data_IF_632295447280
#
_entry.id   IF_632295447280
#
_cell.length_a   1.000
_cell.length_b   1.000
_cell.length_c   1.000
_cell.angle_alpha   90.00
_cell.angle_beta   90.00
_cell.angle_gamma   90.00
#
_symmetry.space_group_name_H-M   'P 1'
#
loop_
_entity.id
_entity.type
_entity.pdbx_description
1 polymer ?
#
# COMPACT_ATOMS: atom_id res chain seq x y z
N UNK A 1 17.39 13.20 -22.29
CA UNK A 1 17.94 12.23 -21.23
C UNK A 1 16.79 11.51 -21.01
N UNK A 2 16.65 9.92 -21.20
CA UNK A 2 16.18 9.57 -21.15
C UNK A 2 15.80 9.14 -19.52
N UNK A 3 14.65 9.17 -19.41
CA UNK A 3 13.84 8.95 -17.90
C UNK A 3 14.30 8.37 -16.92
N UNK A 4 14.98 6.96 -17.32
CA UNK A 4 16.05 5.96 -16.63
C UNK A 4 17.33 6.83 -16.11
N UNK A 5 18.00 7.51 -17.30
CA UNK A 5 19.02 8.06 -17.13
C UNK A 5 19.71 9.41 -15.84
N UNK A 6 17.81 9.82 -16.15
CA UNK A 6 17.71 11.22 -14.97
C UNK A 6 17.33 10.60 -13.58
N UNK A 7 17.01 9.26 -13.83
CA UNK A 7 16.52 8.91 -12.03
C UNK A 7 17.87 8.11 -11.58
N UNK A 8 18.95 7.44 -12.58
CA UNK A 8 19.90 6.99 -12.06
C UNK A 8 21.25 8.28 -11.68
N UNK A 9 20.88 9.28 -12.58
CA UNK A 9 21.83 10.52 -11.72
C UNK A 9 21.24 11.17 -10.63
N UNK A 10 20.34 11.49 -10.56
CA UNK A 10 19.53 12.05 -9.11
C UNK A 10 19.56 11.23 -8.21
N UNK A 11 20.06 10.26 -8.14
CA UNK A 11 20.23 9.23 -7.23
C UNK A 11 21.81 8.97 -7.15
N UNK A 12 22.55 8.96 -8.13
CA UNK A 12 23.76 9.32 -7.56
C UNK A 12 23.79 10.92 -7.00
N UNK A 13 23.22 11.77 -7.23
CA UNK A 13 23.83 13.03 -6.61
C UNK A 13 23.08 12.96 -5.16
N UNK A 14 22.16 12.47 -5.09
CA UNK A 14 21.70 12.14 -3.24
C UNK A 14 23.19 11.10 -2.85
N UNK A 15 23.37 10.19 -3.28
CA UNK A 15 24.28 9.08 -2.72
C UNK A 15 25.59 10.11 -2.42
N UNK A 16 26.15 10.86 -3.12
CA UNK A 16 27.48 11.68 -2.84
C UNK A 16 27.34 12.57 -2.05
N UNK A 17 25.61 12.73 -1.64
CA UNK A 17 26.08 13.53 -0.50
C UNK A 17 26.15 12.83 1.34
N UNK A 18 26.41 11.40 1.09
CA UNK A 18 26.73 10.87 2.12
C UNK A 18 25.30 10.43 3.06
N UNK A 19 25.65 10.89 4.61
CA UNK A 19 24.79 11.02 5.67
C UNK A 19 23.82 12.22 5.66
N UNK A 20 22.57 11.77 4.91
CA UNK A 20 21.23 13.49 5.45
C UNK A 20 20.18 13.43 6.08
N UNK A 21 19.97 14.38 7.05
CA UNK A 21 18.99 14.36 7.82
C UNK A 21 17.92 14.04 7.50
N UNK A 22 16.97 13.35 8.39
CA UNK A 22 15.60 13.25 7.24
C UNK A 22 14.52 14.32 7.61
N UNK A 23 13.88 14.58 6.51
CA UNK A 23 13.10 15.76 6.83
C UNK A 23 11.72 15.56 7.37
N UNK A 24 11.11 14.33 8.21
CA UNK A 24 10.37 14.26 8.67
C UNK A 24 10.26 13.01 9.73
N UNK A 25 9.67 13.44 10.52
CA UNK A 25 9.79 12.39 12.07
C UNK A 25 9.16 10.68 11.54
N UNK A 26 9.55 9.44 12.01
CA UNK A 26 9.11 8.69 12.19
C UNK A 26 9.47 7.66 11.00
N UNK A 27 8.36 6.60 10.71
CA UNK A 27 8.50 5.94 9.88
C UNK A 27 8.37 5.91 8.14
N UNK A 28 7.36 7.62 8.07
CA UNK A 28 7.51 8.40 6.96
C UNK A 28 9.37 9.19 6.36
N UNK A 29 9.77 9.45 7.61
CA UNK A 29 10.70 9.83 7.30
C UNK A 29 11.76 9.64 5.78
N UNK A 30 12.17 8.37 6.04
CA UNK A 30 13.17 7.84 4.69
C UNK A 30 12.65 8.11 3.46
N UNK A 31 10.94 7.83 2.93
CA UNK A 31 10.71 8.11 1.73
C UNK A 31 10.78 9.46 1.19
N UNK A 32 9.88 10.31 2.21
CA UNK A 32 10.09 11.71 2.46
C UNK A 32 10.71 12.65 1.80
N UNK A 33 12.16 12.24 2.78
CA UNK A 33 13.83 12.77 2.41
C UNK A 33 14.19 12.34 1.30
N UNK A 34 14.10 11.28 1.14
CA UNK A 34 14.66 10.81 -0.66
C UNK A 34 13.80 11.75 -1.54
N UNK A 35 12.41 11.72 -1.57
CA UNK A 35 11.19 12.33 -2.63
C UNK A 35 12.11 13.57 -2.87
N UNK A 36 12.23 14.50 -1.89
CA UNK A 36 12.67 16.18 -1.56
C UNK A 36 13.91 16.12 -2.10
N UNK A 37 15.09 14.90 -1.78
CA UNK A 37 16.41 15.22 -2.67
C UNK A 37 16.39 15.45 -4.28
N UNK A 38 15.64 14.15 -4.20
CA UNK A 38 15.45 14.16 -5.95
C UNK A 38 14.45 14.83 -6.84
N UNK A 39 13.87 15.93 -5.78
CA UNK A 39 12.91 16.75 -6.82
C UNK A 39 10.84 16.44 -6.96
N UNK A 40 10.81 15.67 -6.14
CA UNK A 40 9.41 15.02 -6.15
C UNK A 40 8.57 16.17 -5.32
N UNK A 41 7.65 16.63 -6.48
CA UNK A 41 6.44 17.48 -5.86
C UNK A 41 5.44 16.74 -5.08
N UNK A 42 4.91 16.89 -4.16
CA UNK A 42 4.02 16.24 -3.60
C UNK A 42 2.52 16.50 -4.37
N UNK A 43 2.14 16.37 -4.65
CA UNK A 43 0.80 16.01 -5.21
C UNK A 43 -0.31 14.78 -4.73
N UNK A 44 -1.48 14.44 -5.24
CA UNK A 44 -2.71 13.77 -4.61
C UNK A 44 -3.11 12.80 -6.56
N UNK A 45 -1.92 12.63 -6.84
CA UNK A 45 -2.38 11.80 -8.35
C UNK A 45 -2.04 10.38 -8.04
N UNK A 46 -2.48 9.73 -8.98
CA UNK A 46 -2.68 8.32 -9.41
C UNK A 46 -1.54 7.43 -9.99
N UNK A 47 -0.45 9.05 -10.37
CA UNK A 47 0.80 8.47 -11.52
C UNK A 47 1.74 7.81 -10.76
N UNK A 48 3.40 7.46 -11.32
CA UNK A 48 4.25 7.51 -11.06
C UNK A 48 4.82 8.60 -9.83
N UNK A 49 5.96 8.52 -9.36
CA UNK A 49 5.90 9.37 -8.23
C UNK A 49 7.27 10.76 -9.23
N UNK A 50 8.32 10.17 -10.22
CA UNK A 50 9.06 10.65 -10.99
C UNK A 50 8.94 10.16 -11.82
N UNK A 51 9.50 10.90 -13.51
CA UNK A 51 9.99 10.12 -14.51
C UNK A 51 9.52 8.71 -14.83
N UNK A 52 8.25 8.51 -14.66
CA UNK A 52 7.81 7.32 -14.85
C UNK A 52 8.14 6.42 -13.83
N UNK A 53 8.22 6.49 -12.91
CA UNK A 53 9.47 5.66 -11.70
C UNK A 53 8.48 5.83 -10.10
N UNK A 54 7.64 4.41 -9.95
CA UNK A 54 7.64 4.95 -8.54
C UNK A 54 8.34 4.51 -7.68
N UNK A 55 8.73 5.57 -6.71
CA UNK A 55 10.07 5.78 -6.02
C UNK A 55 9.87 5.11 -4.57
N UNK A 56 10.39 3.96 -3.96
CA UNK A 56 10.23 3.41 -2.41
C UNK A 56 11.54 3.21 -1.64
N UNK A 57 11.94 3.80 -0.97
CA UNK A 57 12.77 3.65 0.04
C UNK A 57 12.87 3.29 1.46
N UNK A 58 13.59 2.24 1.47
CA UNK A 58 13.35 1.48 2.87
C UNK A 58 14.86 1.48 3.63
N UNK A 59 14.77 1.18 4.84
CA UNK A 59 15.67 1.08 5.88
C UNK A 59 16.06 -0.26 5.61
N UNK A 60 17.16 -0.63 5.65
CA UNK A 60 18.08 -1.75 5.49
C UNK A 60 17.38 -3.08 6.38
N UNK A 61 17.22 -2.89 7.82
CA UNK A 61 17.03 -3.09 8.91
C UNK A 61 15.47 -3.37 9.00
N UNK A 62 14.43 -2.45 8.59
CA UNK A 62 13.01 -2.68 8.90
C UNK A 62 11.85 -3.38 7.85
N UNK A 63 10.84 -3.77 7.79
CA UNK A 63 10.26 -4.52 7.33
C UNK A 63 8.73 -3.66 8.13
N UNK A 64 7.99 -2.77 6.96
CA UNK A 64 6.97 -2.25 6.93
C UNK A 64 6.19 -2.43 6.07
N UNK A 65 4.77 -2.62 6.39
CA UNK A 65 3.84 -2.44 5.32
C UNK A 65 3.71 -1.16 4.07
N UNK A 66 3.97 -1.39 3.26
CA UNK A 66 3.67 -0.47 2.22
C UNK A 66 2.39 -0.29 1.34
N UNK A 67 1.73 0.77 0.93
CA UNK A 67 0.45 0.24 0.21
C UNK A 67 0.97 0.49 -1.16
N UNK A 68 0.57 -0.42 -2.07
CA UNK A 68 0.72 -0.79 -3.43
C UNK A 68 -0.15 0.61 -3.77
N UNK A 69 -1.52 0.38 -3.44
CA UNK A 69 -2.04 1.17 -4.04
C UNK A 69 -3.25 1.64 -3.14
N UNK A 70 -4.41 2.94 -3.25
CA UNK A 70 -5.91 2.71 -2.54
C UNK A 70 -6.62 2.47 -3.39
N UNK A 71 -7.60 2.17 -3.01
CA UNK A 71 -8.97 2.02 -4.21
C UNK A 71 -9.97 1.55 -3.76
N UNK A 72 -11.72 2.24 -3.55
CA UNK A 72 -12.72 1.67 -3.58
C UNK A 72 -12.93 0.41 -4.43
N UNK A 73 -13.73 -0.15 -3.60
CA UNK A 73 -14.35 -1.37 -4.17
C UNK A 73 -15.33 -1.51 -5.64
N UNK A 74 -14.88 -2.47 -6.49
CA UNK A 74 -15.27 -2.10 -8.00
C UNK A 74 -17.08 -2.33 -7.75
N UNK A 75 -17.30 -3.02 -6.81
CA UNK A 75 -19.06 -3.41 -6.76
C UNK A 75 -18.97 -3.86 -5.14
N UNK A 76 -20.78 -3.26 -4.87
CA UNK A 76 -21.80 -2.79 -5.22
C UNK A 76 -21.44 -1.29 -5.45
N UNK A 77 -21.65 -0.20 -6.11
CA UNK A 77 -21.92 1.15 -5.78
C UNK A 77 -22.18 1.15 -4.18
N UNK A 78 -21.72 1.93 -3.28
CA UNK A 78 -21.66 2.41 -2.32
C UNK A 78 -21.04 1.06 -1.48
N UNK A 79 -20.01 0.43 -1.57
CA UNK A 79 -19.60 -0.45 -1.08
C UNK A 79 -19.17 -0.35 0.63
N UNK A 80 -18.65 0.90 0.30
CA UNK A 80 -17.49 1.31 1.94
C UNK A 80 -18.33 2.19 2.77
N UNK A 81 -19.86 2.39 2.06
CA UNK A 81 -20.61 2.43 2.95
C UNK A 81 -22.01 1.19 3.97
N UNK A 82 -22.26 0.01 2.78
CA UNK A 82 -22.61 -0.99 2.92
C UNK A 82 -21.67 -1.12 4.50
N UNK A 83 -20.43 -1.61 3.80
CA UNK A 83 -19.69 -2.51 4.90
C UNK A 83 -19.72 -1.94 6.26
N UNK A 84 -18.82 -0.61 6.33
CA UNK A 84 -19.38 0.03 7.62
C UNK A 84 -20.44 0.23 8.27
N UNK A 85 -21.84 0.19 7.43
CA UNK A 85 -23.05 0.18 8.23
C UNK A 85 -23.25 -0.76 8.70
N UNK A 86 -22.68 -2.25 8.31
CA UNK A 86 -23.34 -3.50 8.65
C UNK A 86 -22.71 -4.05 9.28
N UNK A 87 -21.30 -4.16 9.07
CA UNK A 87 -19.94 -4.61 9.53
C UNK A 87 -19.57 -4.05 10.44
N UNK A 88 -19.44 -2.70 10.60
CA UNK A 88 -18.46 -2.25 11.38
C UNK A 88 -19.14 -1.51 13.01
N UNK A 89 -18.16 -1.22 13.89
CA UNK A 89 -18.28 -1.12 14.91
C UNK A 89 -18.72 -0.20 15.76
N UNK A 90 -19.56 0.98 16.25
CA UNK A 90 -19.47 1.80 17.25
C UNK A 90 -18.02 2.56 17.14
N UNK A 91 -17.85 3.97 17.08
CA UNK A 91 -16.89 4.63 18.03
C UNK A 91 -17.43 4.46 19.79
N UNK A 92 -16.27 4.70 20.14
CA UNK A 92 -16.54 4.77 22.02
C UNK A 92 -16.42 6.13 22.29
N UNK A 93 -15.99 7.15 21.77
CA UNK A 93 -15.97 8.70 22.01
C UNK A 93 -17.35 9.25 21.79
N UNK A 94 -17.56 9.59 23.16
CA UNK A 94 -19.25 10.16 22.65
C UNK A 94 -19.63 11.20 21.71
N UNK A 95 -18.22 12.08 21.43
CA UNK A 95 -18.76 13.05 20.37
C UNK A 95 -18.89 12.29 18.80
N UNK A 96 -18.89 11.06 18.61
CA UNK A 96 -19.42 10.47 17.48
C UNK A 96 -20.03 9.05 17.69
N UNK A 97 -21.53 9.32 19.05
CA UNK A 97 -22.34 8.38 19.41
C UNK A 97 -22.83 8.68 17.92
N UNK A 98 -23.17 7.11 17.67
CA UNK A 98 -24.18 6.68 16.49
C UNK A 98 -23.54 6.86 14.86
N UNK A 99 -22.11 6.56 15.13
CA UNK A 99 -21.13 6.70 14.00
C UNK A 99 -20.44 5.60 14.08
N UNK A 100 -19.82 4.74 12.85
CA UNK A 100 -19.19 3.60 13.05
C UNK A 100 -17.76 3.49 12.18
N UNK A 101 -17.17 2.85 12.42
CA UNK A 101 -16.01 2.63 11.38
C UNK A 101 -15.26 1.42 11.83
N UNK A 102 -14.88 0.62 10.42
CA UNK A 102 -14.46 -1.04 9.89
C UNK A 102 -12.38 -0.32 9.45
N UNK A 103 -12.30 -0.87 11.04
CA UNK A 103 -10.34 -0.72 10.08
C UNK A 103 -10.16 -2.47 10.50
N UNK A 104 -10.08 -2.90 9.84
CA UNK A 104 -9.08 -4.42 9.39
C UNK A 104 -8.55 -4.63 8.67
N UNK A 105 -7.57 -5.74 8.71
CA UNK A 105 -6.59 -6.22 7.86
C UNK A 105 -7.45 -7.75 7.47
N UNK A 106 -6.86 -7.89 5.71
CA UNK A 106 -7.35 -9.36 5.50
C UNK A 106 -6.73 -9.85 4.73
N UNK A 107 -6.18 -11.45 4.52
CA UNK A 107 -5.60 -12.03 3.91
C UNK A 107 -6.32 -12.87 2.86
N UNK A 108 -5.58 -13.80 1.99
CA UNK A 108 -6.62 -14.39 1.34
C UNK A 108 -6.23 -16.30 1.82
N UNK A 109 -5.11 -15.90 2.40
CA UNK A 109 -4.62 -16.99 3.18
C UNK A 109 -4.87 -17.66 5.06
N UNK A 110 -5.62 -16.61 5.72
CA UNK A 110 -5.99 -16.82 6.84
C UNK A 110 -7.37 -15.84 7.43
N UNK A 111 -7.80 -16.21 8.19
CA UNK A 111 -9.42 -15.39 8.87
C UNK A 111 -8.68 -15.08 10.09
N UNK A 112 -8.85 -13.45 10.21
CA UNK A 112 -8.85 -12.93 11.07
C UNK A 112 -9.92 -12.73 12.37
N UNK A 113 -9.84 -11.86 13.16
CA UNK A 113 -10.67 -11.88 14.19
C UNK A 113 -10.65 -10.18 14.36
N UNK A 114 -12.05 -9.86 14.15
CA UNK A 114 -12.67 -8.45 13.96
C UNK A 114 -13.72 -8.42 15.33
N UNK A 115 -13.37 -7.52 16.49
CA UNK A 115 -14.51 -6.99 16.94
C UNK A 115 -15.05 -7.89 18.35
N UNK A 116 -13.96 -9.22 18.34
CA UNK A 116 -14.87 -10.63 18.77
C UNK A 116 -16.13 -11.22 18.41
N UNK A 117 -16.19 -10.53 17.24
CA UNK A 117 -17.40 -10.98 16.53
C UNK A 117 -17.61 -11.85 15.15
N UNK A 118 -17.15 -11.05 14.34
CA UNK A 118 -16.68 -12.05 12.60
C UNK A 118 -15.10 -11.89 12.09
N UNK A 119 -15.32 -12.52 11.48
CA UNK A 119 -13.37 -12.91 10.49
C UNK A 119 -13.92 -12.23 8.99
N UNK A 120 -12.78 -11.73 8.87
CA UNK A 120 -12.60 -11.55 7.05
C UNK A 120 -11.32 -11.94 6.52
N UNK A 121 -11.78 -12.79 5.54
CA UNK A 121 -10.46 -12.78 4.27
C UNK A 121 -11.21 -12.68 3.01
N UNK A 122 -9.95 -12.57 2.17
CA UNK A 122 -10.14 -12.44 0.82
C UNK A 122 -10.33 -13.48 0.24
N UNK A 123 -11.28 -13.76 -0.76
CA UNK A 123 -11.57 -14.80 -1.67
C UNK A 123 -11.18 -14.11 -3.42
N UNK A 124 -9.91 -14.85 -3.89
CA UNK A 124 -9.54 -14.46 -5.21
C UNK A 124 -10.41 -15.44 -6.20
N UNK A 125 -11.16 -15.07 -6.92
CA UNK A 125 -12.25 -15.56 -7.21
C UNK A 125 -11.66 -15.70 -9.10
N UNK A 126 -10.47 -16.23 -9.70
CA UNK A 126 -9.86 -16.58 -10.74
C UNK A 126 -11.06 -16.79 -11.93
N UNK A 127 -11.92 -17.66 -11.60
CA UNK A 127 -12.93 -17.82 -12.47
C UNK A 127 -13.82 -16.62 -13.24
N UNK A 128 -14.29 -16.13 -11.78
CA UNK A 128 -15.15 -14.62 -12.11
C UNK A 128 -14.03 -13.21 -12.33
N UNK A 129 -12.76 -13.51 -12.38
CA UNK A 129 -12.32 -12.42 -12.19
C UNK A 129 -12.31 -11.20 -11.05
N UNK A 130 -12.48 -11.75 -10.01
CA UNK A 130 -12.50 -11.18 -9.27
C UNK A 130 -11.90 -11.26 -7.67
N UNK A 131 -11.28 -10.54 -6.69
CA UNK A 131 -11.43 -10.46 -5.74
C UNK A 131 -12.42 -9.76 -4.80
N UNK A 132 -13.13 -10.96 -3.91
CA UNK A 132 -13.95 -10.56 -2.81
C UNK A 132 -13.97 -10.46 -1.76
N UNK A 133 -14.48 -9.44 -0.64
CA UNK A 133 -14.28 -9.25 0.96
C UNK A 133 -15.18 -10.03 0.93
N UNK A 134 -14.53 -11.39 1.80
CA UNK A 134 -15.30 -12.14 2.50
C UNK A 134 -15.78 -11.54 3.93
N UNK A 135 -16.68 -11.69 4.58
CA UNK A 135 -17.17 -11.93 5.76
C UNK A 135 -17.73 -12.94 6.42
N UNK A 136 -17.24 -13.34 7.92
CA UNK A 136 -17.48 -14.65 8.14
C UNK A 136 -17.89 -14.44 9.70
N UNK A 137 -18.77 -15.25 10.37
CA UNK A 137 -18.70 -15.51 12.18
C UNK A 137 -17.68 -16.29 12.09
N UNK A 138 -17.18 -16.29 13.67
CA UNK A 138 -16.27 -16.98 13.92
C UNK A 138 -15.57 -18.24 13.77
N UNK A 139 -16.83 -19.18 13.41
CA UNK A 139 -17.05 -20.49 13.18
C UNK A 139 -16.58 -20.92 11.82
N UNK A 140 -16.45 -19.62 10.76
CA UNK A 140 -15.82 -19.52 9.31
C UNK A 140 -16.64 -19.91 8.58
N UNK A 141 -18.46 -19.38 8.86
CA UNK A 141 -19.33 -19.41 7.94
C UNK A 141 -19.30 -18.53 6.99
N UNK A 142 -19.02 -18.34 5.63
CA UNK A 142 -19.48 -17.17 4.91
C UNK A 142 -21.01 -16.60 5.27
N UNK A 143 -21.04 -15.22 5.73
CA UNK A 143 -21.93 -14.59 6.01
C UNK A 143 -22.12 -13.31 4.49
N UNK A 144 -21.04 -12.66 4.12
CA UNK A 144 -21.21 -12.01 2.92
C UNK A 144 -20.11 -11.98 2.07
N UNK A 145 -20.47 -12.05 0.48
CA UNK A 145 -19.16 -11.80 -0.49
C UNK A 145 -19.22 -10.70 -1.44
N UNK A 146 -20.65 -9.93 -1.34
CA UNK A 146 -21.32 -9.27 -2.04
C UNK A 146 -20.23 -7.99 -2.23
N UNK A 147 -19.37 -7.64 -2.14
CA UNK A 147 -18.87 -6.56 -2.53
C UNK A 147 -17.11 -7.24 -2.66
N UNK A 148 -16.16 -6.13 -3.75
CA UNK A 148 -15.27 -7.00 -4.42
C UNK A 148 -14.44 -5.88 -5.08
N UNK A 149 -13.38 -6.40 -5.60
CA UNK A 149 -12.79 -5.80 -7.50
C UNK A 149 -12.79 -6.68 -8.40
N UNK A 150 -12.70 -5.87 -9.64
CA UNK A 150 -12.41 -6.34 -10.95
C UNK A 150 -11.01 -6.49 -11.07
N UNK A 151 -10.62 -7.90 -11.83
CA UNK A 151 -9.17 -7.94 -11.68
C UNK A 151 -9.01 -6.66 -12.90
N UNK A 152 -9.54 -6.38 -14.00
CA UNK A 152 -9.03 -5.44 -15.27
C UNK A 152 -9.03 -3.98 -14.25
N UNK A 153 -9.49 -3.73 -13.26
CA UNK A 153 -9.56 -2.37 -12.84
C UNK A 153 -8.02 -2.50 -11.89
N UNK A 154 -8.00 -3.63 -10.93
CA UNK A 154 -6.30 -3.52 -10.17
C UNK A 154 -5.64 -3.86 -11.40
N UNK A 155 -5.39 -4.36 -12.31
CA UNK A 155 -4.09 -4.57 -13.13
C UNK A 155 -4.24 -2.95 -13.75
N UNK A 156 -5.01 -2.82 -14.37
CA UNK A 156 -4.92 -1.27 -14.78
C UNK A 156 -3.78 -0.20 -13.85
N UNK A 157 -4.44 -0.21 -12.43
CA UNK A 157 -3.45 0.53 -11.65
C UNK A 157 -2.51 -0.16 -11.44
N UNK A 158 -1.91 -1.26 -11.17
CA UNK A 158 -0.83 -2.05 -11.00
C UNK A 158 0.22 -1.89 -12.46
N UNK A 159 -0.37 -1.40 -13.52
CA UNK A 159 0.08 -1.63 -14.88
C UNK A 159 0.48 0.05 -15.27
N UNK A 160 -0.52 1.39 -14.39
CA UNK A 160 0.03 2.40 -14.40
C UNK A 160 1.21 3.10 -13.36
N UNK A 161 0.38 2.64 -12.39
CA UNK A 161 1.24 3.27 -11.42
C UNK A 161 2.26 2.29 -11.06
N UNK A 162 2.36 1.31 -10.30
CA UNK A 162 3.65 0.38 -10.64
C UNK A 162 4.06 -0.04 -11.64
N UNK A 163 4.38 0.42 -12.80
CA UNK A 163 4.95 0.20 -14.09
C UNK A 163 6.28 -0.12 -13.95
N UNK A 164 7.28 1.17 -13.64
CA UNK A 164 8.45 0.90 -13.22
C UNK A 164 8.83 1.43 -11.76
N UNK A 165 9.41 0.66 -10.89
CA UNK A 165 9.62 0.77 -9.51
C UNK A 165 11.04 1.50 -9.30
N UNK A 166 11.57 2.62 -8.87
CA UNK A 166 12.74 2.73 -8.40
C UNK A 166 13.05 2.25 -7.15
N UNK A 167 13.39 1.54 -6.58
CA UNK A 167 13.33 0.54 -5.05
C UNK A 167 15.16 1.12 -4.72
N UNK A 168 15.21 1.73 -3.39
CA UNK A 168 16.34 2.65 -2.67
C UNK A 168 16.68 2.20 -1.55
N UNK A 169 17.59 1.17 -1.40
CA UNK A 169 17.98 1.35 -0.19
C UNK A 169 18.72 2.30 0.60
N UNK A 170 18.50 2.43 2.04
CA UNK A 170 19.66 3.22 2.98
C UNK A 170 19.92 3.05 4.27
N UNK A 171 21.41 3.12 4.71
CA UNK A 171 21.91 2.91 5.84
C UNK A 171 21.00 4.11 6.88
N UNK A 172 20.47 3.89 8.16
CA UNK A 172 20.56 5.00 8.84
C UNK A 172 21.61 5.10 10.10
N UNK A 173 21.69 5.98 10.91
CA UNK A 173 22.27 6.31 12.12
C UNK A 173 21.18 7.86 12.89
N UNK A 174 21.73 7.86 14.33
CA UNK A 174 21.08 8.90 14.95
C UNK A 174 22.58 9.87 14.89
N UNK A 175 22.37 10.95 14.96
CA UNK A 175 23.03 12.17 15.62
C UNK A 175 22.17 13.59 16.28
N UNK A 176 22.49 13.21 17.65
CA UNK A 176 21.73 14.34 18.74
C UNK A 176 20.37 14.00 18.18
N UNK A 177 19.52 12.98 18.31
CA UNK A 177 18.08 12.65 18.20
C UNK A 177 17.60 12.51 16.79
N UNK A 178 18.24 13.30 15.89
CA UNK A 178 17.63 13.23 14.82
C UNK A 178 18.67 11.97 13.94
N UNK A 179 17.41 11.26 12.75
CA UNK A 179 17.61 10.12 12.53
C UNK A 179 18.40 10.65 11.01
N UNK A 180 19.21 9.93 10.54
CA UNK A 180 19.96 10.67 9.13
C UNK A 180 20.00 9.45 8.24
N UNK A 181 19.85 9.45 7.10
CA UNK A 181 19.89 8.24 6.08
C UNK A 181 21.23 8.72 5.23
N UNK A 182 21.41 6.93 4.88
CA UNK A 182 22.49 7.13 3.66
C UNK A 182 22.08 6.54 2.37
N UNK A 183 21.50 6.76 1.53
CA UNK A 183 21.04 5.95 0.07
C UNK A 183 22.03 5.34 -0.25
N UNK A 184 22.43 4.90 -0.37
CA UNK A 184 23.74 3.74 -0.50
C UNK A 184 23.57 2.70 -1.86
N UNK A 185 22.29 1.93 -2.57
CA UNK A 185 22.04 1.48 -2.99
C UNK A 185 20.58 1.74 -3.88
N UNK A 186 20.68 1.59 -5.13
CA UNK A 186 18.98 1.54 -5.54
C UNK A 186 19.07 0.32 -6.37
N UNK A 187 17.68 -0.02 -7.05
CA UNK A 187 17.82 -0.87 -8.19
C UNK A 187 16.24 -0.75 -8.52
N UNK A 188 16.16 -1.39 -10.41
CA UNK A 188 14.66 -0.83 -10.90
C UNK A 188 14.39 -2.18 -10.96
N UNK A 189 13.56 -2.24 -11.01
CA UNK A 189 12.16 -3.12 -11.05
C UNK A 189 10.93 -3.01 -12.54
N UNK A 190 10.81 -3.75 -13.51
CA UNK A 190 9.81 -3.20 -14.39
C UNK A 190 9.37 -4.48 -14.84
N UNK A 191 7.81 -4.25 -15.92
CA UNK A 191 7.22 -5.27 -16.09
C UNK A 191 6.47 -6.10 -14.92
N UNK A 192 5.76 -5.43 -14.14
CA UNK A 192 4.71 -5.87 -12.94
C UNK A 192 3.67 -6.89 -13.94
N UNK A 193 3.79 -8.05 -12.98
CA UNK A 193 2.89 -9.07 -13.82
C UNK A 193 1.45 -9.04 -12.92
N UNK A 194 0.66 -8.65 -13.21
CA UNK A 194 -1.01 -9.23 -12.15
C UNK A 194 -0.87 -10.56 -12.20
N UNK A 195 -0.58 -11.67 -12.93
CA UNK A 195 -0.59 -12.93 -12.37
C UNK A 195 0.73 -13.03 -11.16
N UNK A 196 1.60 -12.37 -11.30
CA UNK A 196 2.16 -12.85 -9.50
C UNK A 196 1.84 -11.99 -8.12
N UNK A 197 1.01 -10.32 -8.63
CA UNK A 197 0.27 -9.77 -8.18
C UNK A 197 -1.30 -10.72 -7.10
N UNK A 198 -1.75 -11.79 -7.96
CA UNK A 198 -2.90 -12.57 -8.08
C UNK A 198 -2.21 -13.57 -6.90
N UNK A 199 -0.92 -14.79 -7.42
CA UNK A 199 -0.08 -15.25 -6.27
C UNK A 199 0.66 -14.87 -4.64
N UNK A 200 0.58 -13.55 -5.08
CA UNK A 200 1.22 -13.25 -3.95
C UNK A 200 -0.36 -12.69 -2.68
N UNK A 201 -1.40 -12.53 -2.99
CA UNK A 201 -2.54 -11.96 -2.99
C UNK A 201 -2.97 -13.73 -1.87
N UNK A 202 -2.69 -14.97 -2.77
CA UNK A 202 -2.99 -16.49 -2.72
C UNK A 202 -2.53 -17.04 -1.37
N UNK A 203 -1.07 -16.35 -1.48
CA UNK A 203 -0.13 -16.59 -0.81
C UNK A 203 -0.04 -15.71 0.69
N UNK A 204 -1.11 -14.90 0.68
CA UNK A 204 -1.26 -14.08 2.16
C UNK A 204 0.23 -12.89 2.16
N UNK A 205 0.64 -12.88 1.00
CA UNK A 205 1.98 -11.71 1.15
C UNK A 205 1.56 -10.78 0.94
N UNK A 206 0.05 -10.23 0.35
CA UNK A 206 -0.35 -8.90 -0.20
C UNK A 206 -1.91 -9.38 0.91
N UNK A 207 -2.06 -7.93 1.61
CA UNK A 207 -3.22 -8.12 2.38
C UNK A 207 -3.88 -6.97 1.51
N UNK A 208 -5.66 -6.78 1.99
CA UNK A 208 -6.17 -5.83 2.01
C UNK A 208 -6.72 -5.38 3.58
N UNK A 209 -6.36 -3.64 3.31
CA UNK A 209 -6.14 -3.08 4.50
C UNK A 209 -7.81 -2.08 4.72
N UNK A 210 -8.34 -2.58 4.95
CA UNK A 210 -10.26 -1.61 5.51
C UNK A 210 -9.62 -0.30 6.32
N UNK A 211 -9.65 0.71 5.67
CA UNK A 211 -9.62 1.93 6.71
C UNK A 211 -10.75 2.91 6.71
N UNK A 212 -12.10 2.59 6.67
CA UNK A 212 -13.25 3.26 6.65
C UNK A 212 -13.34 3.60 7.96
N UNK A 213 -13.86 4.87 7.78
CA UNK A 213 -14.63 5.78 9.06
C UNK A 213 -15.53 6.57 8.87
N UNK A 214 -15.45 7.33 9.54
CA UNK A 214 -17.12 8.44 9.25
C UNK A 214 -16.76 9.97 9.82
N UNK A 215 -17.08 10.65 8.49
CA UNK A 215 -17.35 12.40 8.78
C UNK A 215 -18.25 12.41 10.39
N UNK A 216 -18.15 14.00 10.55
CA UNK A 216 -18.95 14.38 11.41
C UNK A 216 -20.50 14.49 11.33
N UNK A 217 -20.87 14.20 9.99
CA UNK A 217 -21.81 14.01 9.09
C UNK A 217 -22.41 12.98 9.10
N UNK A 218 -21.63 11.46 9.31
CA UNK A 218 -21.91 10.49 9.46
C UNK A 218 -21.54 9.90 8.08
N UNK A 219 -21.05 10.74 6.71
CA UNK A 219 -21.09 10.85 5.53
C UNK A 219 -19.40 9.49 5.38
N UNK A 220 -18.97 8.68 4.62
CA UNK A 220 -18.58 7.54 4.61
C UNK A 220 -16.93 8.44 4.67
N UNK A 221 -16.06 8.37 5.42
CA UNK A 221 -14.89 8.70 5.37
C UNK A 221 -13.69 7.52 4.99
N UNK A 222 -13.25 7.04 3.79
CA UNK A 222 -12.59 6.42 3.40
C UNK A 222 -10.59 6.77 3.89
N UNK A 223 -10.10 6.23 4.60
CA UNK A 223 -9.04 6.94 4.81
C UNK A 223 -8.03 6.11 3.91
N UNK A 224 -8.16 5.84 2.87
CA UNK A 224 -7.39 5.37 2.00
C UNK A 224 -6.96 3.65 2.21
N UNK A 225 -8.46 2.69 2.11
CA UNK A 225 -8.18 1.42 1.97
C UNK A 225 -8.20 0.78 0.61
N UNK A 226 -6.71 -0.20 1.10
CA UNK A 226 -5.71 -1.01 -0.03
C UNK A 226 -5.04 -1.75 -0.03
N UNK A 227 -4.17 -1.95 -0.75
CA UNK A 227 -3.76 -3.31 -1.13
C UNK A 227 -2.45 -2.74 -0.41
N UNK A 228 -1.77 -3.68 0.64
CA UNK A 228 -0.20 -3.60 1.25
C UNK A 228 0.16 -4.73 1.21
N UNK A 229 1.64 -4.65 1.36
CA UNK A 229 2.84 -5.80 1.09
C UNK A 229 3.85 -4.89 2.00
N UNK A 230 4.38 -6.11 2.54
CA UNK A 230 5.75 -5.91 3.22
C UNK A 230 6.56 -5.15 2.29
N UNK A 231 7.08 -4.24 2.51
CA UNK A 231 8.06 -3.24 1.48
C UNK A 231 9.24 -4.23 1.33
N UNK A 232 10.02 -5.09 1.59
CA UNK A 232 11.27 -5.94 0.72
C UNK A 232 10.21 -7.06 -0.13
N UNK A 233 9.37 -6.67 0.19
CA UNK A 233 8.09 -8.01 -1.08
C UNK A 233 8.21 -7.40 -2.05
N UNK A 234 7.84 -5.74 -2.43
CA UNK A 234 7.32 -5.15 -3.25
C UNK A 234 7.84 -5.75 -4.59
N UNK A 235 9.33 -6.02 -4.52
CA UNK A 235 10.08 -6.25 -5.93
C UNK A 235 9.61 -7.67 -6.03
N UNK A 236 8.65 -8.40 -5.88
CA UNK A 236 8.31 -10.07 -5.96
C UNK A 236 6.81 -9.75 -6.90
N UNK A 237 6.79 -8.40 -7.32
CA UNK A 237 5.28 -7.90 -8.32
C UNK A 237 5.99 -8.07 -9.72
N UNK A 238 7.84 -7.94 -9.78
CA UNK A 238 7.92 -7.70 -11.13
C UNK A 238 8.88 -8.70 -12.06
N UNK A 239 9.24 -8.54 -13.32
CA UNK A 239 9.80 -9.99 -13.89
C UNK A 239 11.34 -9.40 -14.06
N UNK A 240 11.03 -8.48 -13.72
CA UNK A 240 13.19 -7.56 -14.39
C UNK A 240 13.45 -6.77 -13.36
N UNK A 241 14.95 -7.17 -13.37
CA UNK A 241 15.07 -6.35 -12.76
C UNK A 241 16.81 -5.59 -12.83
N UNK A 242 17.15 -4.73 -12.61
CA UNK A 242 18.40 -4.15 -12.83
C UNK A 242 19.08 -3.39 -11.41
N UNK A 243 20.19 -3.23 -11.50
CA UNK A 243 21.17 -2.66 -10.21
C UNK A 243 21.80 -1.51 -10.75
N UNK A 244 21.17 -0.48 -9.80
CA UNK A 244 21.97 1.08 -10.01
C UNK A 244 22.69 1.29 -8.58
N UNK A 245 24.62 1.16 -9.68
CA UNK A 245 25.38 1.48 -8.55
C UNK A 245 25.70 3.08 -8.75
#
# INVERSE_FOLDING_TARGET
MENKDFMIERFREVKALGYVPSNRKNNTGIGKTFEDYVGVVENNLDDPDLAGYEIKSHREEATSYVTLFTKAPSFPRGANTYLRNRYGVPYEEIEKAGLKRLHTSMFANSFNTFAGKLSFKLINDRGQRTIKIGVYDLEHHLLDSSVGYNYDALDRILKNKLHNLFYVSAERKFEDDTEHFYFNKAEIYTNPAFSKFLDLIDDGMIMFDIRIGSYANGKTHDHGSGFRILQPNIKLLYADKENVE
#
